data_IF_618899883871
#
_entry.id   IF_618899883871
#
_cell.length_a   1.000
_cell.length_b   1.000
_cell.length_c   1.000
_cell.angle_alpha   90.00
_cell.angle_beta   90.00
_cell.angle_gamma   90.00
#
_symmetry.space_group_name_H-M   'P 1'
#
loop_
_entity.id
_entity.type
_entity.pdbx_description
1 polymer ?
#
# COMPACT_ATOMS: atom_id res chain seq x y z
N UNK A 1 2.51 8.21 0.86
CA UNK A 1 1.73 9.54 -0.04
C UNK A 1 3.12 10.59 0.51
N UNK A 2 3.15 11.31 1.15
CA UNK A 2 3.95 12.14 1.69
C UNK A 2 5.78 11.94 1.28
N UNK A 3 5.81 10.99 1.29
CA UNK A 3 6.82 10.98 0.42
C UNK A 3 7.23 10.54 -0.92
N UNK A 4 5.99 10.48 -1.65
CA UNK A 4 5.78 10.16 -2.94
C UNK A 4 5.53 12.04 -3.48
N UNK A 5 4.84 12.44 -2.81
CA UNK A 5 4.68 13.87 -3.09
C UNK A 5 5.80 14.64 -2.85
N UNK A 6 6.62 14.68 -1.78
CA UNK A 6 7.85 15.22 -1.74
C UNK A 6 8.86 15.33 -2.80
N UNK A 7 9.11 14.15 -3.13
CA UNK A 7 10.04 13.37 -4.36
C UNK A 7 9.67 13.88 -6.00
N UNK A 8 7.81 13.89 -6.11
CA UNK A 8 7.37 14.63 -6.98
C UNK A 8 7.47 15.85 -7.82
N UNK A 9 7.39 16.58 -6.51
CA UNK A 9 7.72 18.14 -6.34
C UNK A 9 8.92 18.57 -6.19
N UNK A 10 10.33 17.93 -5.78
CA UNK A 10 11.48 18.81 -5.88
C UNK A 10 12.05 18.36 -6.44
N UNK A 11 11.36 17.15 -7.52
CA UNK A 11 12.06 17.28 -8.78
C UNK A 11 11.73 17.69 -9.75
N UNK A 12 10.62 18.73 -9.69
CA UNK A 12 10.31 19.63 -10.53
C UNK A 12 10.87 20.99 -10.25
N UNK A 13 11.16 21.59 -8.82
CA UNK A 13 11.65 23.04 -8.48
C UNK A 13 11.91 22.72 -7.32
N UNK A 14 13.01 23.02 -6.29
CA UNK A 14 13.69 23.21 -5.47
C UNK A 14 13.70 24.47 -4.85
N UNK A 15 13.34 25.60 -5.41
CA UNK A 15 13.24 26.33 -4.90
C UNK A 15 12.13 27.37 -4.04
N UNK A 16 10.80 26.71 -4.88
CA UNK A 16 9.61 26.98 -4.91
C UNK A 16 9.36 27.28 -2.80
N UNK A 17 10.01 27.09 -2.04
CA UNK A 17 9.42 27.54 -0.80
C UNK A 17 9.71 28.89 -0.61
N UNK A 18 10.96 29.28 -1.22
CA UNK A 18 11.95 30.45 -0.39
C UNK A 18 10.94 31.82 -0.75
N UNK A 19 11.36 32.24 0.28
CA UNK A 19 10.15 33.66 0.92
C UNK A 19 8.68 33.15 1.50
N UNK A 20 8.63 32.04 1.43
CA UNK A 20 7.25 31.26 2.12
C UNK A 20 7.17 30.92 3.71
N UNK A 21 6.51 30.66 4.77
CA UNK A 21 6.63 30.16 5.45
C UNK A 21 6.56 28.62 5.89
N UNK A 22 6.91 28.14 4.61
CA UNK A 22 6.21 26.65 4.73
C UNK A 22 6.62 25.76 5.32
N UNK A 23 7.99 25.94 6.42
CA UNK A 23 8.74 24.83 7.52
C UNK A 23 7.70 24.87 8.84
N UNK A 24 6.71 25.90 8.96
CA UNK A 24 5.48 25.85 9.75
C UNK A 24 4.58 24.83 9.55
N UNK A 25 4.30 24.02 8.29
CA UNK A 25 2.61 23.40 7.66
C UNK A 25 3.73 22.04 7.73
N UNK A 26 5.14 21.99 7.32
CA UNK A 26 6.11 20.75 7.50
C UNK A 26 5.88 20.16 9.06
N UNK A 27 6.18 21.17 9.80
CA UNK A 27 6.55 21.08 11.35
C UNK A 27 4.84 20.63 11.66
N UNK A 28 3.77 20.72 11.56
CA UNK A 28 2.43 20.56 11.51
C UNK A 28 2.11 19.65 10.70
N UNK A 29 3.21 18.58 10.34
CA UNK A 29 2.35 17.39 9.29
C UNK A 29 1.76 17.84 8.34
N UNK A 30 1.78 18.76 7.98
CA UNK A 30 0.84 19.30 6.73
C UNK A 30 2.01 19.12 5.32
N UNK A 31 1.68 18.27 4.31
CA UNK A 31 2.42 18.73 2.90
C UNK A 31 1.54 19.91 2.32
N UNK A 32 2.31 20.34 1.87
CA UNK A 32 1.54 21.53 0.46
C UNK A 32 2.06 21.33 -0.71
N UNK A 33 3.43 20.33 -0.80
CA UNK A 33 3.98 20.60 -2.35
C UNK A 33 3.22 19.33 -2.88
N UNK A 34 2.28 19.68 -4.02
CA UNK A 34 2.10 18.80 -5.40
C UNK A 34 0.28 17.80 -4.78
N UNK A 35 -0.28 18.77 -3.42
CA UNK A 35 -1.11 18.16 -3.09
C UNK A 35 -2.09 17.67 -3.74
N UNK A 36 -2.63 18.37 -4.92
CA UNK A 36 -3.63 18.61 -5.74
C UNK A 36 -3.29 18.11 -7.70
N UNK A 37 -1.91 17.24 -7.30
CA UNK A 37 -1.37 16.75 -8.81
C UNK A 37 -2.17 16.16 -9.18
N UNK A 38 -1.94 15.48 -10.76
CA UNK A 38 -2.41 14.13 -10.96
C UNK A 38 -2.14 12.94 -10.26
N UNK A 39 -0.75 13.16 -10.11
CA UNK A 39 -0.23 11.89 -9.10
C UNK A 39 -0.94 12.03 -7.78
N UNK A 40 -0.98 12.99 -7.42
CA UNK A 40 -1.82 12.86 -6.14
C UNK A 40 -3.19 12.22 -6.04
N UNK A 41 -3.93 12.47 -6.85
CA UNK A 41 -5.19 12.33 -7.42
C UNK A 41 -5.18 10.45 -7.74
N UNK A 42 -4.28 9.99 -8.41
CA UNK A 42 -3.84 8.58 -8.83
C UNK A 42 -3.12 7.93 -7.16
N UNK A 43 -2.27 8.56 -6.74
CA UNK A 43 -2.03 7.53 -5.45
C UNK A 43 -3.25 7.87 -4.58
N UNK A 44 -4.19 8.78 -4.42
CA UNK A 44 -4.91 8.80 -3.52
C UNK A 44 -6.24 7.80 -3.96
N UNK A 45 -6.18 7.60 -5.08
CA UNK A 45 -7.57 6.72 -5.69
C UNK A 45 -6.91 5.63 -5.74
N UNK A 46 -5.37 4.81 -5.27
CA UNK A 46 -4.93 3.79 -5.10
C UNK A 46 -4.94 3.38 -3.55
N UNK A 47 -4.73 4.31 -3.09
CA UNK A 47 -4.51 4.30 -1.12
C UNK A 47 -6.12 3.78 -0.79
N UNK A 48 -7.03 4.35 -1.76
CA UNK A 48 -8.49 3.99 -1.19
C UNK A 48 -9.15 2.60 -1.36
N UNK A 49 -8.16 1.87 -2.37
CA UNK A 49 -8.47 0.46 -2.78
C UNK A 49 -7.73 -0.46 -1.88
N UNK A 50 -6.68 -0.14 -1.79
CA UNK A 50 -6.15 -1.07 -0.92
C UNK A 50 -4.40 -0.49 -0.51
N UNK A 51 -3.31 -1.07 0.10
CA UNK A 51 -2.02 -0.56 0.83
C UNK A 51 -1.04 -0.37 -0.62
N UNK A 52 -0.87 0.68 -0.75
CA UNK A 52 0.18 0.70 -2.05
C UNK A 52 1.76 0.91 -1.55
N UNK A 53 2.74 0.60 -2.30
CA UNK A 53 3.94 1.26 -2.75
C UNK A 53 3.87 2.08 -3.66
N UNK A 54 4.64 3.34 -4.03
CA UNK A 54 5.11 3.97 -5.48
C UNK A 54 6.09 4.19 -5.30
N UNK A 55 6.55 3.87 -6.61
CA UNK A 55 7.67 3.66 -7.63
C UNK A 55 7.62 4.93 -8.37
N UNK A 56 8.52 5.68 -8.67
CA UNK A 56 8.72 6.89 -10.08
C UNK A 56 9.93 6.74 -10.74
N UNK A 57 9.92 6.23 -12.32
CA UNK A 57 10.85 6.46 -13.03
C UNK A 57 10.45 7.23 -14.04
N UNK A 58 11.89 7.97 -13.79
CA UNK A 58 11.81 9.19 -14.95
C UNK A 58 12.96 9.19 -15.96
N UNK A 59 12.54 9.71 -17.39
CA UNK A 59 13.91 10.18 -18.23
C UNK A 59 13.97 11.85 -18.63
N UNK A 60 14.80 12.66 -18.63
CA UNK A 60 14.53 14.02 -18.99
C UNK A 60 15.87 14.28 -20.09
N UNK A 61 15.43 14.56 -21.41
CA UNK A 61 16.21 15.61 -22.34
C UNK A 61 15.66 16.51 -22.37
N UNK A 62 17.06 17.66 -21.63
CA UNK A 62 17.09 19.19 -22.33
C UNK A 62 17.78 19.56 -23.35
N UNK A 63 16.91 20.70 -23.28
CA UNK A 63 17.73 21.33 -24.76
C UNK A 63 18.12 22.69 -25.08
N UNK A 64 17.14 23.59 -24.01
CA UNK A 64 17.25 24.79 -23.82
C UNK A 64 16.65 25.09 -22.58
N UNK A 65 17.58 26.45 -22.24
CA UNK A 65 17.21 26.71 -20.72
C UNK A 65 17.48 28.43 -20.76
N UNK A 66 16.65 29.24 -20.45
CA UNK A 66 16.35 30.67 -20.19
C UNK A 66 15.80 31.35 -18.79
N UNK A 67 15.49 32.39 -18.63
CA UNK A 67 15.28 33.06 -17.49
C UNK A 67 14.61 34.63 -18.07
N UNK A 68 13.68 34.88 -17.31
CA UNK A 68 13.36 36.78 -16.75
C UNK A 68 14.55 36.93 -16.78
N UNK A 69 14.02 38.69 -16.71
CA UNK A 69 14.80 39.21 -16.04
C UNK A 69 14.60 39.85 -14.24
N UNK A 70 15.81 40.18 -13.81
CA UNK A 70 15.23 40.11 -12.35
C UNK A 70 14.41 41.07 -11.74
N UNK A 71 13.48 42.13 -12.19
CA UNK A 71 12.84 43.21 -12.74
C UNK A 71 11.95 43.11 -14.18
N UNK A 72 11.03 41.58 -14.24
CA UNK A 72 10.12 41.70 -15.41
C UNK A 72 9.19 42.46 -15.44
N UNK A 73 8.84 43.10 -16.89
CA UNK A 73 7.99 43.80 -16.90
C UNK A 73 6.36 43.54 -16.60
N UNK A 74 5.32 43.57 -15.58
CA UNK A 74 4.15 43.48 -15.71
C UNK A 74 3.28 43.45 -17.01
N UNK A 75 2.42 42.12 -16.80
CA UNK A 75 1.31 42.47 -18.21
C UNK A 75 0.34 43.51 -17.77
N UNK A 76 -0.10 44.08 -18.69
CA UNK A 76 -0.94 45.13 -18.35
C UNK A 76 -2.27 45.19 -17.17
N UNK A 77 -3.03 43.90 -17.72
CA UNK A 77 -3.84 43.29 -16.83
C UNK A 77 -3.67 42.87 -15.67
N UNK A 78 -2.59 42.27 -15.32
CA UNK A 78 -2.00 42.17 -13.63
C UNK A 78 -1.77 43.11 -13.13
N UNK A 79 -1.27 44.49 -13.68
CA UNK A 79 -0.78 45.84 -13.26
C UNK A 79 -2.31 46.06 -12.76
N UNK A 80 -3.32 46.41 -13.61
CA UNK A 80 -4.62 46.59 -13.36
C UNK A 80 -5.01 45.70 -12.01
N UNK A 81 -5.25 44.70 -11.91
CA UNK A 81 -5.93 43.93 -10.91
C UNK A 81 -4.76 44.35 -9.78
N UNK A 82 -3.59 44.12 -9.96
CA UNK A 82 -3.09 44.47 -8.72
C UNK A 82 -3.19 46.17 -8.07
N UNK A 83 -3.54 47.14 -8.96
CA UNK A 83 -3.87 48.22 -8.36
C UNK A 83 -5.15 48.43 -8.13
N UNK A 84 -6.47 47.15 -7.74
CA UNK A 84 -7.43 47.07 -7.42
C UNK A 84 -7.37 46.20 -5.75
N UNK A 85 -6.32 45.58 -5.63
CA UNK A 85 -5.97 44.85 -4.88
C UNK A 85 -6.05 45.87 -3.19
N UNK A 86 -6.71 45.65 -2.38
CA UNK A 86 -6.39 46.42 -0.82
C UNK A 86 -5.27 46.53 -0.43
N UNK A 87 -4.77 47.12 -0.04
CA UNK A 87 -3.33 47.57 1.13
C UNK A 87 -2.83 46.47 2.22
N UNK A 88 -4.12 45.46 2.54
CA UNK A 88 -4.11 44.64 3.91
C UNK A 88 -4.62 43.22 3.48
N UNK A 89 -4.44 41.87 4.26
CA UNK A 89 -4.50 41.12 4.17
C UNK A 89 -5.55 40.65 5.43
N UNK A 90 -7.13 40.63 5.65
CA UNK A 90 -8.10 40.31 6.73
C UNK A 90 -9.13 39.18 6.03
N UNK A 91 -10.31 38.64 6.77
CA UNK A 91 -10.88 37.80 6.62
C UNK A 91 -12.12 38.44 5.27
N UNK A 92 -12.58 39.85 5.41
CA UNK A 92 -13.32 40.67 4.46
C UNK A 92 -11.96 40.90 3.02
N UNK A 93 -10.97 40.79 2.97
CA UNK A 93 -10.15 41.31 1.74
C UNK A 93 -9.67 39.83 1.33
N UNK A 94 -9.81 38.98 2.06
CA UNK A 94 -9.19 37.24 1.71
C UNK A 94 -9.93 36.93 0.04
N UNK A 95 -11.31 37.05 -0.50
CA UNK A 95 -12.25 36.75 -1.36
C UNK A 95 -10.97 37.44 -2.52
N UNK A 96 -10.66 38.67 -2.61
CA UNK A 96 -10.04 39.57 -3.66
C UNK A 96 -8.28 38.97 -3.83
N UNK A 97 -8.08 38.89 -2.61
CA UNK A 97 -6.45 37.97 -2.88
C UNK A 97 -6.51 36.64 -3.56
N UNK A 98 -7.42 36.07 -3.00
CA UNK A 98 -7.88 34.51 -3.71
C UNK A 98 -8.13 34.42 -4.92
N UNK A 99 -8.65 36.14 -5.36
CA UNK A 99 -9.19 35.66 -6.92
C UNK A 99 -7.74 35.87 -7.31
N UNK A 100 -6.78 36.71 -7.07
CA UNK A 100 -5.25 37.12 -7.46
C UNK A 100 -5.01 35.65 -8.00
N UNK A 101 -4.46 34.81 -6.39
CA UNK A 101 -4.22 33.44 -6.71
C UNK A 101 -4.82 32.47 -7.59
N UNK A 102 -5.62 32.42 -7.55
CA UNK A 102 -7.02 31.31 -8.40
C UNK A 102 -6.34 32.49 -10.04
N UNK A 103 -6.12 33.39 -10.02
CA UNK A 103 -6.38 33.64 -12.11
C UNK A 103 -4.15 33.68 -12.26
N UNK A 104 -3.38 33.78 -11.47
CA UNK A 104 -2.27 34.10 -11.61
C UNK A 104 -1.11 33.43 -11.21
N UNK A 105 -1.81 31.94 -10.51
CA UNK A 105 -0.68 30.76 -9.22
C UNK A 105 -0.59 31.91 -8.09
N UNK A 106 -0.01 31.03 -7.44
CA UNK A 106 0.89 31.46 -6.13
C UNK A 106 2.46 31.86 -6.21
N UNK A 107 3.11 31.34 -7.38
CA UNK A 107 4.46 31.37 -8.17
C UNK A 107 4.26 32.10 -9.50
N UNK A 108 5.37 32.69 -9.81
CA UNK A 108 5.48 32.86 -10.99
C UNK A 108 7.13 32.11 -11.68
N UNK A 109 6.85 31.65 -13.05
CA UNK A 109 8.32 31.01 -13.64
C UNK A 109 9.42 31.75 -13.27
N UNK A 110 10.37 31.97 -12.60
CA UNK A 110 11.94 32.73 -13.18
C UNK A 110 12.59 31.76 -14.23
N UNK A 111 12.74 31.19 -14.26
CA UNK A 111 13.79 29.81 -14.87
C UNK A 111 13.53 28.99 -15.28
N UNK A 112 13.46 28.45 -16.96
CA UNK A 112 12.96 27.27 -17.20
C UNK A 112 14.04 26.53 -17.86
N UNK A 113 13.91 25.12 -17.94
CA UNK A 113 14.40 23.99 -19.32
C UNK A 113 13.65 24.00 -19.84
N UNK A 114 13.86 23.71 -20.85
CA UNK A 114 12.68 22.98 -21.91
C UNK A 114 13.24 22.15 -22.54
N UNK A 115 12.63 21.00 -23.37
CA UNK A 115 13.06 19.41 -23.92
C UNK A 115 11.93 18.78 -23.42
N UNK A 116 12.14 17.71 -23.32
CA UNK A 116 11.05 16.53 -23.14
C UNK A 116 11.38 15.80 -21.69
N UNK A 117 10.10 15.05 -21.11
CA UNK A 117 10.51 14.34 -20.08
C UNK A 117 9.15 13.41 -20.31
N UNK A 118 9.49 12.14 -20.04
CA UNK A 118 8.78 10.79 -19.52
C UNK A 118 8.86 10.90 -18.19
N UNK A 119 7.69 10.70 -17.17
CA UNK A 119 7.50 9.86 -15.93
C UNK A 119 6.47 9.15 -15.53
N UNK A 120 6.65 7.99 -15.24
CA UNK A 120 5.87 6.53 -14.83
C UNK A 120 5.94 6.86 -13.41
N UNK A 121 4.53 6.93 -12.52
CA UNK A 121 4.51 6.19 -11.04
C UNK A 121 3.45 5.38 -11.36
N UNK A 122 4.43 4.29 -10.49
CA UNK A 122 4.12 2.83 -10.69
C UNK A 122 3.04 2.25 -9.11
N UNK A 123 1.75 1.79 -9.03
CA UNK A 123 1.65 1.78 -7.86
C UNK A 123 1.73 -0.11 -7.53
N UNK A 124 2.23 -0.59 -6.81
CA UNK A 124 2.45 -1.90 -6.15
C UNK A 124 2.00 -2.12 -4.94
N UNK A 125 1.10 -2.94 -4.79
CA UNK A 125 0.11 -3.36 -4.14
C UNK A 125 1.27 -4.22 -3.10
N UNK A 126 1.05 -3.45 -1.82
CA UNK A 126 2.30 -3.44 -0.48
C UNK A 126 2.28 -5.04 -0.17
N UNK A 127 1.05 -5.59 0.28
CA UNK A 127 0.90 -7.17 1.30
C UNK A 127 0.58 -8.02 0.19
N UNK A 128 0.53 -7.56 -1.21
CA UNK A 128 0.38 -8.79 -1.66
C UNK A 128 1.64 -9.13 -2.83
N UNK A 129 2.78 -8.00 -2.74
CA UNK A 129 3.81 -7.91 -2.69
C UNK A 129 4.74 -8.68 -1.60
N UNK A 130 4.55 -8.57 -0.52
CA UNK A 130 5.21 -9.51 0.59
C UNK A 130 4.32 -11.02 0.87
N UNK A 131 3.62 -11.13 0.81
CA UNK A 131 2.57 -12.47 0.28
C UNK A 131 3.68 -13.55 -0.57
N UNK A 132 4.29 -12.59 -1.85
CA UNK A 132 5.36 -13.09 -2.90
C UNK A 132 6.91 -13.04 -2.55
N UNK A 133 6.87 -12.54 -0.95
CA UNK A 133 8.08 -12.62 -1.20
C UNK A 133 9.13 -11.49 -2.06
N UNK A 134 8.45 -10.77 -2.17
CA UNK A 134 8.95 -9.24 -2.64
C UNK A 134 9.05 -7.80 -1.80
N UNK A 135 9.98 -7.72 -1.79
CA UNK A 135 10.32 -6.40 -0.73
C UNK A 135 10.12 -4.89 -1.81
N UNK A 136 9.37 -3.75 -1.05
CA UNK A 136 9.87 -2.84 -2.07
C UNK A 136 10.79 -2.37 -2.87
N UNK A 137 11.75 -2.50 -2.10
CA UNK A 137 13.38 -2.63 -2.89
C UNK A 137 13.35 -3.60 -4.28
N UNK A 138 12.96 -4.76 -3.82
CA UNK A 138 12.92 -5.66 -5.41
C UNK A 138 12.27 -4.97 -6.09
N UNK A 139 10.48 -4.60 -5.90
CA UNK A 139 9.88 -4.21 -6.98
C UNK A 139 10.62 -2.78 -7.16
N UNK A 140 10.93 -2.11 -6.96
CA UNK A 140 12.00 -0.94 -7.29
C UNK A 140 12.64 -1.26 -8.22
N UNK A 141 13.76 -2.13 -7.98
CA UNK A 141 14.83 -2.73 -8.85
C UNK A 141 14.49 -3.28 -10.36
N UNK A 142 13.21 -4.01 -9.69
CA UNK A 142 12.97 -4.80 -10.98
C UNK A 142 12.10 -3.39 -11.75
N UNK A 143 11.05 -2.97 -11.61
CA UNK A 143 10.31 -1.78 -12.69
C UNK A 143 12.09 -1.20 -13.17
N UNK A 144 13.16 -0.63 -12.47
CA UNK A 144 13.82 0.24 -13.12
C UNK A 144 14.63 -0.54 -14.51
N UNK A 145 14.73 -1.92 -13.90
CA UNK A 145 15.49 -2.67 -15.02
C UNK A 145 14.50 -2.59 -16.24
N UNK A 146 13.07 -2.84 -15.97
CA UNK A 146 12.07 -3.11 -17.22
C UNK A 146 11.95 -2.00 -17.82
N UNK A 147 12.04 -0.60 -17.15
CA UNK A 147 11.77 0.62 -17.74
C UNK A 147 13.45 0.66 -18.79
N UNK A 148 14.45 0.68 -17.75
CA UNK A 148 15.83 1.23 -19.43
C UNK A 148 15.86 0.01 -20.17
N UNK A 149 15.17 -1.88 -20.00
CA UNK A 149 14.94 -2.08 -21.43
C UNK A 149 13.98 -1.67 -22.01
N UNK A 150 12.14 -1.52 -21.98
CA UNK A 150 11.30 -1.04 -22.07
C UNK A 150 12.13 0.39 -23.20
N UNK A 151 12.62 1.15 -22.84
CA UNK A 151 13.13 2.26 -23.22
C UNK A 151 14.66 2.26 -24.42
N UNK A 152 14.89 0.85 -24.49
CA UNK A 152 15.95 0.56 -25.64
C UNK A 152 17.32 1.00 -24.95
N UNK A 153 17.70 1.28 -23.60
CA UNK A 153 19.06 2.01 -23.06
C UNK A 153 19.55 0.65 -22.72
N UNK A 154 19.77 -0.76 -22.60
CA UNK A 154 19.98 -2.01 -22.40
C UNK A 154 19.25 -2.61 -22.94
N UNK A 155 20.27 -3.75 -23.37
CA UNK A 155 19.86 -4.98 -23.97
C UNK A 155 19.79 -6.30 -22.94
N UNK A 156 18.92 -7.01 -23.39
CA UNK A 156 18.80 -8.19 -22.21
C UNK A 156 20.26 -9.24 -22.68
N UNK A 157 21.26 -9.96 -21.34
CA UNK A 157 19.96 -10.83 -20.50
C UNK A 157 20.43 -10.38 -18.71
N UNK A 158 19.88 -9.40 -18.14
CA UNK A 158 20.39 -9.00 -17.08
C UNK A 158 19.55 -10.32 -15.95
N UNK A 159 20.09 -11.14 -15.28
CA UNK A 159 19.89 -12.65 -14.87
C UNK A 159 18.71 -12.14 -13.66
N UNK A 160 17.99 -11.90 -13.72
CA UNK A 160 16.73 -11.22 -12.89
C UNK A 160 15.29 -12.81 -12.60
N UNK A 161 15.51 -13.34 -12.91
CA UNK A 161 14.54 -14.82 -12.86
C UNK A 161 13.53 -13.47 -12.06
N UNK A 162 14.04 -13.57 -10.95
CA UNK A 162 12.80 -12.63 -9.39
C UNK A 162 12.70 -11.92 -10.19
N UNK A 163 12.63 -11.14 -11.17
CA UNK A 163 11.91 -10.12 -11.66
C UNK A 163 10.40 -10.60 -12.67
N UNK A 164 10.51 -11.46 -13.12
CA UNK A 164 9.51 -12.40 -13.69
C UNK A 164 7.92 -11.89 -13.76
N UNK A 165 8.25 -11.95 -12.40
CA UNK A 165 6.74 -11.84 -12.01
C UNK A 165 5.87 -10.27 -11.59
N UNK A 166 7.41 -9.51 -11.57
CA UNK A 166 7.05 -8.16 -11.25
C UNK A 166 6.91 -7.35 -12.95
N UNK A 167 7.95 -8.18 -13.27
CA UNK A 167 7.88 -7.45 -15.23
C UNK A 167 6.46 -7.53 -15.96
N UNK A 168 6.16 -9.20 -15.98
CA UNK A 168 4.97 -9.78 -16.01
C UNK A 168 3.75 -9.13 -15.89
N UNK A 169 4.03 -8.15 -14.68
CA UNK A 169 2.45 -8.14 -13.40
C UNK A 169 1.49 -8.91 -13.51
N UNK A 170 2.14 -10.12 -13.43
CA UNK A 170 1.59 -11.45 -12.78
C UNK A 170 1.87 -12.04 -11.36
N UNK A 171 0.89 -12.40 -11.11
CA UNK A 171 1.25 -12.87 -9.34
C UNK A 171 0.39 -14.29 -8.95
N UNK A 172 1.29 -15.50 -9.00
CA UNK A 172 0.49 -16.67 -7.95
C UNK A 172 0.80 -17.18 -7.18
N UNK A 173 0.06 -15.91 -6.14
CA UNK A 173 -0.14 -16.66 -4.91
C UNK A 173 -1.80 -16.12 -5.15
N UNK A 174 -2.47 -17.48 -4.23
CA UNK A 174 -3.72 -17.28 -3.67
C UNK A 174 -4.60 -17.79 -4.58
N UNK A 175 -4.32 -18.38 -6.00
CA UNK A 175 -5.46 -19.25 -6.15
C UNK A 175 -6.07 -18.22 -7.41
N UNK A 176 -6.25 -17.12 -7.29
CA UNK A 176 -6.53 -15.75 -8.03
C UNK A 176 -5.37 -15.17 -8.82
N UNK A 177 -4.98 -14.70 -10.39
CA UNK A 177 -4.63 -14.06 -10.88
C UNK A 177 -4.94 -11.99 -10.60
N UNK A 178 -4.23 -11.67 -9.72
CA UNK A 178 -4.68 -10.14 -9.22
C UNK A 178 -3.40 -9.39 -9.98
N UNK A 179 -3.88 -8.45 -10.55
CA UNK A 179 -2.47 -7.27 -11.27
C UNK A 179 -2.33 -6.45 -10.22
N UNK A 180 -0.72 -7.02 -9.98
CA UNK A 180 0.31 -6.29 -9.00
C UNK A 180 0.37 -4.97 -9.17
N UNK A 181 0.91 -4.50 -10.63
CA UNK A 181 1.15 -3.18 -10.60
C UNK A 181 -0.13 -2.57 -11.59
N UNK A 182 -0.21 -1.13 -11.33
CA UNK A 182 -0.88 0.02 -12.12
C UNK A 182 -0.09 1.43 -12.36
N UNK A 183 0.09 1.75 -13.30
CA UNK A 183 0.95 2.83 -13.46
C UNK A 183 0.23 3.99 -13.88
N UNK A 184 0.52 5.56 -13.44
CA UNK A 184 0.20 7.16 -14.39
C UNK A 184 1.57 7.13 -15.02
N UNK A 185 1.42 7.76 -16.22
CA UNK A 185 2.30 7.86 -17.33
C UNK A 185 2.06 9.64 -17.93
N UNK A 186 3.47 10.14 -17.59
CA UNK A 186 2.86 11.80 -17.90
C UNK A 186 4.10 11.80 -18.82
N UNK A 187 4.19 12.46 -20.19
CA UNK A 187 5.15 12.58 -21.35
C UNK A 187 5.03 14.27 -21.61
N UNK A 188 6.04 14.85 -21.51
CA UNK A 188 5.98 16.81 -21.74
C UNK A 188 7.00 16.70 -23.03
N UNK A 189 6.70 17.63 -23.54
CA UNK A 189 7.15 17.93 -24.93
C UNK A 189 7.23 16.95 -26.07
N UNK A 190 7.61 17.55 -27.20
CA UNK A 190 7.94 16.32 -28.06
C UNK A 190 5.80 16.01 -28.77
N UNK A 191 6.30 15.35 -29.68
CA UNK A 191 5.21 14.33 -30.26
C UNK A 191 5.29 13.05 -30.60
N UNK A 192 3.82 12.49 -30.88
CA UNK A 192 4.23 10.81 -31.30
C UNK A 192 4.33 9.79 -30.01
N UNK A 193 4.57 10.36 -29.00
CA UNK A 193 4.76 9.10 -28.09
C UNK A 193 3.84 9.40 -26.36
N UNK A 194 2.87 8.33 -26.21
CA UNK A 194 1.77 8.41 -25.15
C UNK A 194 2.80 8.25 -23.71
N UNK A 195 4.16 7.67 -23.96
CA UNK A 195 4.87 7.27 -22.92
C UNK A 195 4.55 5.43 -22.55
N UNK A 196 3.71 5.13 -23.33
CA UNK A 196 3.39 3.27 -22.80
C UNK A 196 4.18 2.60 -23.96
N UNK A 197 4.82 1.66 -23.00
CA UNK A 197 6.12 0.72 -23.56
C UNK A 197 5.47 -0.70 -22.65
N UNK A 198 6.06 -1.77 -22.95
CA UNK A 198 6.34 -3.02 -22.47
C UNK A 198 7.57 -2.79 -21.62
N UNK A 199 7.59 -3.84 -20.58
CA UNK A 199 9.02 -3.33 -19.78
C UNK A 199 9.52 -4.74 -19.73
N UNK A 200 9.03 -5.65 -20.38
CA UNK A 200 9.75 -7.64 -20.91
C UNK A 200 10.64 -7.11 -21.57
N UNK A 201 10.77 -6.42 -22.89
CA UNK A 201 11.39 -6.09 -24.05
C UNK A 201 11.51 -5.49 -24.39
N UNK A 202 12.62 -4.45 -25.59
CA UNK A 202 13.06 -3.47 -26.10
C UNK A 202 11.18 -3.21 -26.86
N UNK A 203 10.96 -2.21 -26.48
CA UNK A 203 9.66 -0.75 -27.37
C UNK A 203 10.04 0.42 -27.26
N UNK A 204 11.44 0.44 -27.60
CA UNK A 204 12.17 1.99 -27.93
C UNK A 204 11.35 2.46 -28.80
N UNK A 205 11.16 2.43 -29.66
CA UNK A 205 10.97 2.91 -31.33
C UNK A 205 10.07 4.07 -30.89
N UNK A 206 8.93 4.14 -30.22
CA UNK A 206 8.12 5.33 -29.64
C UNK A 206 9.24 6.25 -29.06
N UNK A 207 9.73 5.98 -28.06
CA UNK A 207 10.45 6.71 -27.25
C UNK A 207 11.45 7.34 -28.06
N UNK A 208 12.59 6.54 -29.24
CA UNK A 208 13.25 7.21 -30.03
C UNK A 208 12.85 8.20 -30.78
N UNK A 209 11.57 7.94 -31.75
CA UNK A 209 10.91 8.71 -32.37
C UNK A 209 10.59 10.51 -31.35
N UNK A 210 10.35 10.06 -30.29
CA UNK A 210 9.83 11.21 -29.64
C UNK A 210 11.25 12.11 -29.56
N UNK A 211 12.23 11.54 -28.91
CA UNK A 211 13.32 12.21 -29.06
C UNK A 211 13.38 13.26 -30.05
N UNK A 212 13.86 12.80 -31.33
CA UNK A 212 14.00 13.41 -32.44
C UNK A 212 13.02 14.89 -32.68
N UNK A 213 11.92 14.64 -31.89
CA UNK A 213 10.65 15.94 -31.88
C UNK A 213 11.08 16.76 -31.35
N UNK A 214 12.18 17.10 -29.97
CA UNK A 214 12.16 17.18 -29.33
C UNK A 214 12.32 18.92 -29.13
N UNK A 215 13.29 19.19 -30.32
CA UNK A 215 14.34 20.52 -30.69
C UNK A 215 13.07 21.20 -31.35
N UNK A 216 12.18 20.46 -31.98
CA UNK A 216 11.09 21.74 -32.44
C UNK A 216 10.16 21.87 -31.63
N UNK A 217 9.59 20.85 -31.03
CA UNK A 217 8.34 20.98 -30.23
C UNK A 217 9.02 20.78 -28.41
N UNK A 218 9.84 21.26 -27.58
CA UNK A 218 10.51 21.65 -26.69
C UNK A 218 8.98 21.72 -25.37
N UNK A 219 9.22 21.33 -24.46
CA UNK A 219 8.34 21.67 -23.07
C UNK A 219 9.07 21.90 -22.00
N UNK A 220 8.34 22.77 -21.03
CA UNK A 220 8.77 22.55 -19.27
C UNK A 220 9.40 21.26 -18.69
N UNK A 221 10.65 21.18 -18.61
CA UNK A 221 11.07 19.71 -18.17
C UNK A 221 11.32 19.63 -16.87
N UNK A 222 11.74 21.35 -16.15
CA UNK A 222 12.51 21.65 -14.68
C UNK A 222 11.97 22.97 -14.64
N UNK A 223 11.65 23.68 -13.96
CA UNK A 223 11.41 24.89 -13.60
C UNK A 223 11.74 25.50 -12.58
N UNK A 224 12.51 26.80 -11.98
CA UNK A 224 12.55 27.79 -10.85
C UNK A 224 11.48 28.52 -10.73
N UNK A 225 10.53 28.39 -9.38
CA UNK A 225 9.76 29.13 -9.23
C UNK A 225 9.90 30.52 -7.71
N UNK A 226 9.48 31.73 -8.32
CA UNK A 226 9.67 32.74 -7.47
C UNK A 226 8.00 33.36 -7.14
N UNK A 227 7.45 33.59 -5.41
CA UNK A 227 6.69 33.86 -5.25
C UNK A 227 6.22 35.15 -5.73
N UNK A 228 4.67 35.01 -6.41
CA UNK A 228 3.76 35.62 -6.78
C UNK A 228 3.75 37.79 -6.36
N UNK A 229 4.15 37.36 -4.97
CA UNK A 229 3.69 38.73 -4.33
C UNK A 229 5.68 39.14 -4.79
N UNK A 230 6.81 38.64 -5.10
CA UNK A 230 7.81 39.50 -5.13
C UNK A 230 7.57 40.69 -6.16
N UNK A 231 6.42 40.13 -6.93
CA UNK A 231 6.21 40.93 -8.32
C UNK A 231 5.49 42.22 -7.47
N UNK A 232 5.02 42.11 -6.60
CA UNK A 232 3.95 43.37 -6.44
C UNK A 232 5.02 44.58 -5.73
N UNK A 233 4.32 45.96 -6.13
CA UNK A 233 5.04 47.41 -6.35
C UNK A 233 5.15 47.65 -4.45
N UNK A 234 3.94 47.56 -4.47
CA UNK A 234 3.67 48.25 -2.91
C UNK A 234 3.99 47.44 -1.46
N UNK A 235 5.11 48.02 -0.84
CA UNK A 235 5.16 46.86 0.39
C UNK A 235 4.06 46.55 1.07
N UNK A 236 2.85 47.04 1.20
CA UNK A 236 2.16 46.84 2.66
C UNK A 236 1.21 45.57 1.75
N UNK A 237 1.02 45.84 0.24
CA UNK A 237 0.12 44.66 -0.91
C UNK A 237 0.87 43.66 -1.04
N UNK A 238 2.60 43.72 -1.15
CA UNK A 238 3.33 42.37 -0.66
C UNK A 238 3.64 41.89 0.54
N UNK A 239 3.22 42.29 1.86
CA UNK A 239 3.26 41.73 2.96
C UNK A 239 1.52 41.04 2.92
N UNK A 240 0.89 41.98 2.22
CA UNK A 240 -0.40 41.21 2.14
C UNK A 240 -0.72 39.61 1.35
N UNK A 241 -0.14 39.98 0.11
CA UNK A 241 -0.55 39.03 -0.53
C UNK A 241 0.76 37.55 -0.20
N UNK A 242 1.86 37.78 0.58
CA UNK A 242 2.62 36.85 1.11
C UNK A 242 1.48 36.14 2.03
N UNK A 243 1.10 37.04 2.75
CA UNK A 243 -0.31 36.67 4.05
C UNK A 243 -1.17 35.51 3.38
N UNK A 244 -1.55 36.26 2.80
CA UNK A 244 -2.82 35.18 1.49
C UNK A 244 -2.53 34.08 0.97
N UNK A 245 -1.18 34.38 0.08
CA UNK A 245 -0.36 32.99 -0.18
C UNK A 245 0.10 31.88 0.53
N UNK A 246 0.70 32.29 1.67
CA UNK A 246 0.72 31.07 3.16
C UNK A 246 -0.08 30.32 3.51
N UNK A 247 -1.82 30.63 3.78
CA UNK A 247 -3.26 30.71 4.28
C UNK A 247 -3.47 29.84 3.23
N UNK A 248 -3.26 30.11 1.51
CA UNK A 248 -3.99 29.24 0.58
C UNK A 248 -3.23 27.91 0.67
N UNK A 249 -1.77 28.00 0.78
CA UNK A 249 -1.17 26.69 0.63
C UNK A 249 -1.35 26.00 2.20
N UNK A 250 -1.60 26.48 3.37
CA UNK A 250 -2.24 25.93 4.55
C UNK A 250 -3.67 25.43 4.46
N UNK A 251 -4.34 26.10 3.66
CA UNK A 251 -5.65 25.51 3.12
C UNK A 251 -6.11 24.52 2.14
N UNK A 252 -5.40 24.31 1.49
CA UNK A 252 -5.00 23.10 0.81
C UNK A 252 -3.98 21.88 0.94
N UNK A 253 -3.45 22.27 2.12
CA UNK A 253 -2.56 21.13 2.72
C UNK A 253 -2.85 20.27 3.23
N UNK A 254 -2.25 18.74 2.42
CA UNK A 254 -2.97 17.44 3.19
C UNK A 254 -1.89 16.87 4.30
N UNK A 255 -2.62 16.70 5.36
CA UNK A 255 -2.15 15.83 6.98
C UNK A 255 -1.72 14.22 6.22
N UNK A 256 -0.24 14.93 6.83
CA UNK A 256 0.95 13.63 6.68
C UNK A 256 0.09 12.97 7.86
N UNK A 257 0.17 11.77 8.09
CA UNK A 257 -0.07 10.67 8.74
C UNK A 257 1.36 10.18 9.08
N UNK A 258 2.23 10.13 10.36
CA UNK A 258 3.73 9.88 10.05
C UNK A 258 3.40 8.59 11.09
N UNK A 259 2.28 8.06 11.62
CA UNK A 259 2.33 7.05 12.38
C UNK A 259 2.74 5.73 11.33
N UNK A 260 3.70 4.98 11.83
CA UNK A 260 4.25 3.69 11.48
C UNK A 260 3.13 2.70 12.03
N UNK A 261 2.51 2.01 11.66
CA UNK A 261 1.48 0.91 11.23
C UNK A 261 2.21 0.09 12.59
N UNK A 262 1.85 0.00 13.88
CA UNK A 262 2.00 -0.69 14.85
C UNK A 262 1.36 -2.19 14.69
N UNK A 263 1.97 -3.04 14.67
CA UNK A 263 1.00 -4.51 14.17
C UNK A 263 1.01 -4.81 15.56
N UNK A 264 0.16 -5.81 16.16
CA UNK A 264 -0.10 -6.98 17.11
C UNK A 264 0.76 -7.69 17.40
N UNK A 265 1.76 -7.22 18.24
CA UNK A 265 3.05 -8.05 18.39
C UNK A 265 3.47 -9.21 18.89
N UNK A 266 2.05 -10.03 18.42
CA UNK A 266 1.54 -11.56 18.83
C UNK A 266 1.61 -12.46 17.51
N UNK A 267 1.62 -11.68 16.61
CA UNK A 267 1.32 -12.28 15.48
C UNK A 267 2.94 -12.23 14.26
N UNK A 268 3.55 -13.32 14.33
CA UNK A 268 4.46 -14.12 13.66
C UNK A 268 4.64 -14.13 12.19
N UNK A 269 3.14 -14.07 11.52
CA UNK A 269 2.84 -13.64 10.16
C UNK A 269 3.35 -12.71 9.56
N UNK A 270 2.96 -11.71 10.29
CA UNK A 270 3.15 -9.83 10.02
C UNK A 270 4.52 -9.72 9.73
N UNK A 271 4.90 -9.31 8.60
CA UNK A 271 5.90 -8.18 8.51
C UNK A 271 5.96 -6.93 9.26
N UNK A 272 6.75 -7.03 10.23
CA UNK A 272 7.28 -5.77 11.54
C UNK A 272 6.66 -4.44 10.80
N UNK A 273 7.17 -4.22 9.89
CA UNK A 273 7.08 -2.66 8.93
C UNK A 273 6.32 -2.51 8.48
N UNK A 274 5.53 -3.14 7.71
CA UNK A 274 4.63 -3.06 6.88
C UNK A 274 3.53 -3.40 7.53
N UNK A 275 3.25 -4.47 7.97
CA UNK A 275 2.01 -5.41 8.85
C UNK A 275 1.19 -5.92 7.78
N UNK A 276 1.82 -6.49 6.71
CA UNK A 276 1.15 -7.60 5.85
C UNK A 276 1.86 -9.03 6.03
N UNK A 277 0.65 -9.80 5.73
CA UNK A 277 1.58 -11.22 5.57
C UNK A 277 2.96 -11.85 5.03
N UNK A 278 3.24 -12.68 5.76
CA UNK A 278 4.35 -13.01 4.87
C UNK A 278 4.25 -14.43 4.23
N UNK A 279 2.64 -15.23 4.59
CA UNK A 279 2.94 -16.42 3.94
C UNK A 279 1.31 -16.25 4.00
N UNK A 280 0.54 -16.69 2.98
CA UNK A 280 -1.32 -17.27 2.84
C UNK A 280 -1.25 -18.78 3.61
N UNK A 281 -2.44 -19.10 4.01
CA UNK A 281 -2.40 -20.15 4.54
C UNK A 281 -2.89 -20.14 6.14
N UNK A 282 -2.94 -19.00 6.54
CA UNK A 282 -2.59 -18.82 7.82
C UNK A 282 -3.91 -17.99 8.74
N UNK A 283 -4.03 -18.51 9.86
CA UNK A 283 -5.35 -18.07 10.86
C UNK A 283 -5.07 -18.55 11.97
N UNK A 284 -5.91 -18.07 13.05
CA UNK A 284 -6.36 -18.11 14.67
C UNK A 284 -7.04 -19.55 14.21
N UNK A 285 -6.68 -20.43 15.18
CA UNK A 285 -7.83 -21.23 15.43
C UNK A 285 -7.91 -21.99 16.60
N UNK A 286 -9.12 -22.07 17.47
CA UNK A 286 -9.56 -21.93 18.38
C UNK A 286 -10.62 -23.22 18.57
N UNK A 287 -10.13 -24.24 19.22
CA UNK A 287 -11.70 -25.88 19.48
C UNK A 287 -11.43 -25.77 20.81
N UNK A 288 -12.99 -26.77 20.95
CA UNK A 288 -13.78 -26.62 21.65
C UNK A 288 -14.32 -28.29 22.03
N UNK A 289 -13.89 -29.21 22.76
CA UNK A 289 -13.99 -30.58 23.15
C UNK A 289 -15.18 -30.87 23.84
N UNK A 290 -16.47 -30.81 23.29
CA UNK A 290 -17.37 -30.49 24.05
C UNK A 290 -17.64 -31.53 25.32
N UNK A 291 -18.38 -33.15 24.06
CA UNK A 291 -18.47 -33.81 24.59
C UNK A 291 -18.61 -35.27 24.41
N UNK A 292 -18.90 -36.23 24.77
CA UNK A 292 -19.42 -37.37 24.08
C UNK A 292 -20.32 -38.42 24.75
N UNK A 293 -21.09 -39.44 24.00
CA UNK A 293 -22.08 -39.92 24.21
C UNK A 293 -21.93 -41.58 23.70
N UNK A 294 -22.38 -42.29 24.99
CA UNK A 294 -22.50 -43.79 24.84
C UNK A 294 -21.31 -44.43 24.60
N UNK A 295 -20.24 -43.89 25.40
CA UNK A 295 -18.75 -44.74 25.33
C UNK A 295 -18.72 -45.78 26.12
N UNK A 296 -17.51 -46.74 25.15
CA UNK A 296 -17.64 -48.18 25.84
C UNK A 296 -16.28 -48.87 25.58
N UNK A 297 -15.36 -48.14 26.75
CA UNK A 297 -13.99 -48.99 26.66
C UNK A 297 -14.34 -50.48 27.92
N UNK A 298 -14.48 -49.98 28.56
CA UNK A 298 -14.00 -50.76 29.74
C UNK A 298 -15.25 -52.42 29.50
N UNK A 299 -14.88 -53.59 29.37
CA UNK A 299 -15.89 -54.63 29.43
C UNK A 299 -16.63 -54.90 30.44
N UNK A 300 -16.53 -54.21 31.55
CA UNK A 300 -17.49 -53.91 32.83
C UNK A 300 -17.06 -52.56 33.54
N UNK A 301 -17.88 -52.04 34.03
CA UNK A 301 -17.68 -50.44 34.54
C UNK A 301 -18.32 -49.19 33.75
N UNK A 302 -17.97 -48.21 34.27
CA UNK A 302 -18.37 -47.10 33.43
C UNK A 302 -16.28 -46.25 32.79
N UNK A 303 -16.70 -46.36 31.43
CA UNK A 303 -15.37 -45.33 31.12
C UNK A 303 -14.63 -43.88 31.84
N UNK A 304 -13.52 -44.51 32.23
CA UNK A 304 -12.64 -43.27 31.95
C UNK A 304 -12.42 -42.08 31.04
N UNK A 305 -13.31 -41.65 30.51
CA UNK A 305 -13.13 -41.39 29.30
C UNK A 305 -12.05 -39.57 29.37
N UNK A 306 -11.17 -39.70 28.13
CA UNK A 306 -10.63 -38.44 27.88
C UNK A 306 -10.23 -37.98 26.29
N UNK A 307 -10.44 -36.75 26.05
CA UNK A 307 -9.86 -36.98 24.73
C UNK A 307 -8.56 -36.35 24.05
N UNK A 308 -7.82 -36.63 23.34
CA UNK A 308 -6.50 -36.08 22.53
C UNK A 308 -7.15 -35.11 21.64
N UNK A 309 -6.40 -33.88 21.54
CA UNK A 309 -6.15 -33.08 20.09
C UNK A 309 -4.94 -33.16 19.80
N UNK A 310 -4.73 -33.19 18.30
CA UNK A 310 -3.67 -32.68 17.91
C UNK A 310 -4.25 -31.95 16.62
N UNK A 311 -2.86 -30.66 16.20
CA UNK A 311 -2.51 -30.25 15.00
C UNK A 311 -1.31 -29.75 14.88
N UNK A 312 -1.16 -30.71 13.78
CA UNK A 312 0.30 -30.51 13.52
C UNK A 312 1.54 -30.94 14.81
N UNK A 313 2.06 -30.30 15.17
CA UNK A 313 3.37 -30.43 16.70
C UNK A 313 2.53 -30.02 17.67
N UNK A 314 1.18 -29.53 17.67
CA UNK A 314 0.27 -29.00 18.27
C UNK A 314 -0.62 -30.37 18.80
N UNK A 315 -0.46 -30.12 20.42
CA UNK A 315 -1.17 -31.83 21.21
C UNK A 315 -1.55 -30.78 22.82
N UNK A 316 -3.00 -31.22 22.82
CA UNK A 316 -3.57 -31.34 24.43
C UNK A 316 -4.06 -32.48 24.68
N UNK A 317 -4.46 -32.66 25.95
CA UNK A 317 -5.09 -33.97 26.62
C UNK A 317 -6.04 -32.83 27.28
N UNK A 318 -7.67 -33.65 27.66
CA UNK A 318 -8.61 -32.95 28.33
C UNK A 318 -8.80 -33.53 29.64
N UNK A 319 -8.99 -33.07 30.81
CA UNK A 319 -9.22 -34.22 32.13
C UNK A 319 -10.20 -35.47 31.93
N UNK A 320 -9.98 -36.32 32.52
CA UNK A 320 -10.48 -37.31 32.63
C UNK A 320 -11.75 -37.44 33.44
N UNK A 321 -12.72 -38.10 32.59
CA UNK A 321 -13.86 -37.76 33.37
C UNK A 321 -14.66 -39.58 33.41
N UNK A 322 -15.03 -40.23 34.43
CA UNK A 322 -15.85 -41.97 34.69
C UNK A 322 -16.87 -41.22 34.16
N UNK A 323 -17.50 -41.53 33.13
CA UNK A 323 -18.43 -41.31 32.71
C UNK A 323 -18.85 -41.78 31.28
N UNK A 324 -19.59 -42.75 30.83
CA UNK A 324 -20.35 -42.97 29.56
C UNK A 324 -20.61 -41.98 28.52
N UNK A 325 -20.80 -41.03 29.30
CA UNK A 325 -21.44 -39.74 28.74
C UNK A 325 -20.65 -38.40 29.22
N UNK A 326 -19.32 -38.51 29.35
CA UNK A 326 -18.87 -36.91 29.87
C UNK A 326 -18.58 -35.81 28.63
N UNK A 327 -18.61 -34.63 29.70
CA UNK A 327 -19.53 -33.38 29.05
C UNK A 327 -17.52 -32.64 29.83
N UNK A 328 -16.92 -32.16 28.69
CA UNK A 328 -15.58 -32.03 28.92
C UNK A 328 -15.51 -30.18 28.80
N UNK A 329 -16.29 -29.54 27.97
CA UNK A 329 -16.06 -27.92 27.40
C UNK A 329 -15.26 -27.54 27.25
N UNK A 330 -14.02 -28.32 27.07
CA UNK A 330 -12.55 -28.28 26.84
C UNK A 330 -12.45 -26.97 25.81
N UNK A 331 -11.73 -26.08 26.55
CA UNK A 331 -11.65 -24.90 24.76
C UNK A 331 -9.99 -24.85 25.20
N UNK A 332 -9.48 -24.89 23.80
CA UNK A 332 -7.92 -24.90 23.49
C UNK A 332 -8.05 -23.68 22.63
N UNK A 333 -6.88 -22.67 22.88
CA UNK A 333 -6.66 -21.46 21.60
C UNK A 333 -5.08 -21.85 21.12
N UNK A 334 -5.22 -22.01 20.00
CA UNK A 334 -4.07 -22.50 19.41
C UNK A 334 -3.12 -21.91 18.71
N UNK A 335 -3.79 -20.05 18.95
CA UNK A 335 -2.84 -19.16 17.77
C UNK A 335 -3.22 -19.56 16.69
N UNK A 336 -2.08 -18.85 15.76
CA UNK A 336 -1.83 -18.34 14.40
C UNK A 336 -1.58 -20.14 13.80
N UNK A 337 -1.90 -21.00 13.15
CA UNK A 337 -1.91 -22.21 12.71
C UNK A 337 -1.61 -22.25 11.13
N UNK A 338 -1.25 -22.90 10.22
CA UNK A 338 -0.92 -23.41 9.07
C UNK A 338 -2.59 -24.02 9.17
N UNK A 339 -3.49 -23.32 7.72
CA UNK A 339 -4.79 -24.02 7.71
C UNK A 339 -4.66 -25.15 6.49
N UNK A 340 -3.66 -25.50 6.20
CA UNK A 340 -3.71 -27.19 5.43
C UNK A 340 -3.53 -28.46 6.23
N UNK A 341 -3.18 -28.28 7.50
CA UNK A 341 -2.99 -29.63 8.26
C UNK A 341 -4.89 -29.82 8.58
N UNK A 342 -4.68 -31.01 8.92
CA UNK A 342 -5.84 -31.71 9.43
C UNK A 342 -5.61 -31.53 11.06
N UNK A 343 -6.79 -31.63 11.56
CA UNK A 343 -7.34 -31.15 12.88
C UNK A 343 -7.86 -32.65 13.25
N UNK A 344 -6.91 -33.48 14.29
CA UNK A 344 -7.34 -34.90 14.70
C UNK A 344 -7.43 -34.48 16.24
N UNK A 345 -9.39 -35.21 16.51
CA UNK A 345 -9.49 -35.65 17.92
C UNK A 345 -9.32 -37.14 18.12
N UNK A 346 -8.87 -37.45 19.19
CA UNK A 346 -9.09 -38.93 19.62
C UNK A 346 -9.77 -39.08 20.87
N UNK A 347 -10.35 -39.82 21.67
CA UNK A 347 -11.06 -40.60 22.94
C UNK A 347 -10.73 -41.60 23.26
N UNK A 348 -10.52 -42.07 23.91
CA UNK A 348 -9.42 -42.94 24.87
C UNK A 348 -10.02 -43.40 26.29
N UNK A 349 -10.37 -44.25 26.79
CA UNK A 349 -10.56 -44.85 28.03
C UNK A 349 -9.32 -44.85 28.97
N UNK A 350 -9.12 -44.63 30.02
CA UNK A 350 -7.95 -45.07 30.66
C UNK A 350 -7.92 -45.58 31.78
N UNK A 351 -6.68 -46.68 31.77
CA UNK A 351 -7.09 -47.76 32.19
C UNK A 351 -5.35 -47.70 32.93
N UNK A 352 -5.40 -48.94 34.12
CA UNK A 352 -4.19 -49.15 35.00
C UNK A 352 -2.80 -49.51 34.36
N UNK A 353 -3.02 -50.04 32.98
CA UNK A 353 -2.09 -50.69 31.87
C UNK A 353 -2.05 -49.44 30.60
N UNK A 354 -2.85 -49.95 29.92
CA UNK A 354 -2.50 -49.40 28.58
C UNK A 354 -4.20 -48.57 28.04
N UNK A 355 -4.73 -47.21 27.89
CA UNK A 355 -5.35 -46.85 27.53
C UNK A 355 -6.07 -47.49 26.56
N UNK A 356 -7.53 -47.86 25.95
CA UNK A 356 -8.22 -47.91 25.65
C UNK A 356 -8.75 -47.13 24.16
N UNK A 357 -8.54 -47.46 22.98
CA UNK A 357 -8.82 -46.33 22.21
C UNK A 357 -9.93 -46.28 21.36
N UNK A 358 -10.71 -45.56 21.83
CA UNK A 358 -12.53 -45.46 21.18
C UNK A 358 -12.82 -44.91 20.45
N UNK A 359 -12.10 -43.62 19.32
CA UNK A 359 -12.49 -43.57 18.36
C UNK A 359 -11.60 -42.19 18.11
N UNK A 360 -11.47 -41.89 16.57
CA UNK A 360 -11.10 -40.30 16.15
C UNK A 360 -11.46 -39.84 14.81
N UNK A 361 -11.09 -39.17 14.53
CA UNK A 361 -12.00 -38.17 13.12
C UNK A 361 -10.93 -37.11 12.71
N UNK A 362 -10.98 -36.69 11.60
CA UNK A 362 -9.75 -35.87 11.50
C UNK A 362 -10.47 -35.05 10.48
N UNK A 363 -10.54 -33.65 10.91
CA UNK A 363 -11.02 -32.62 9.88
C UNK A 363 -10.26 -31.61 9.21
N UNK A 364 -10.46 -31.17 8.03
CA UNK A 364 -9.95 -29.85 7.00
C UNK A 364 -10.10 -28.81 7.72
N UNK A 365 -9.60 -27.88 8.32
CA UNK A 365 -10.21 -26.70 8.21
C UNK A 365 -10.76 -25.87 7.52
N UNK A 366 -12.22 -25.12 7.46
CA UNK A 366 -12.65 -23.59 6.97
C UNK A 366 -12.99 -22.71 7.53
N UNK A 367 -12.76 -21.64 7.20
CA UNK A 367 -12.89 -20.19 7.65
C UNK A 367 -14.25 -20.46 8.35
N UNK A 368 -14.76 -19.61 9.82
CA UNK A 368 -15.69 -19.50 10.28
C UNK A 368 -15.59 -20.72 11.48
N UNK A 369 -17.02 -21.09 12.02
CA UNK A 369 -16.69 -21.93 13.55
C UNK A 369 -17.73 -22.94 12.81
N UNK A 370 -17.03 -24.34 13.23
CA UNK A 370 -18.12 -25.57 12.45
C UNK A 370 -17.75 -26.49 13.86
N UNK A 371 -19.27 -27.28 13.89
CA UNK A 371 -19.37 -28.68 15.23
C UNK A 371 -19.40 -29.64 14.00
N UNK A 372 -18.75 -30.85 14.59
CA UNK A 372 -19.05 -32.11 14.50
C UNK A 372 -19.27 -33.05 15.36
N UNK A 373 -19.79 -34.09 14.90
CA UNK A 373 -19.73 -35.35 15.72
C UNK A 373 -18.86 -36.29 14.75
N UNK A 374 -18.28 -37.39 15.54
CA UNK A 374 -17.53 -38.69 15.01
C UNK A 374 -17.91 -39.95 16.21
N UNK A 375 -18.02 -40.69 15.36
CA UNK A 375 -18.06 -42.15 15.90
C UNK A 375 -17.25 -42.48 16.65
N UNK A 376 -17.15 -42.73 17.85
CA UNK A 376 -16.69 -43.61 18.67
C UNK A 376 -17.08 -45.47 19.41
N UNK A 377 -16.08 -46.35 20.04
CA UNK A 377 -16.77 -47.40 20.51
C UNK A 377 -17.95 -47.44 21.13
N UNK A 378 -18.82 -47.78 20.83
CA UNK A 378 -20.69 -47.67 21.31
C UNK A 378 -21.19 -46.39 21.16
N UNK A 379 -20.67 -45.20 20.63
CA UNK A 379 -21.85 -43.79 20.63
C UNK A 379 -20.77 -43.57 19.81
N UNK A 380 -20.37 -41.95 20.26
CA UNK A 380 -20.06 -41.03 19.61
C UNK A 380 -19.23 -39.24 20.35
N UNK A 381 -18.63 -38.39 19.82
CA UNK A 381 -18.17 -37.58 20.36
C UNK A 381 -18.39 -36.53 19.45
N UNK A 382 -18.14 -34.99 19.93
CA UNK A 382 -18.84 -33.72 19.27
C UNK A 382 -17.93 -33.33 19.90
N UNK A 383 -17.58 -32.10 18.97
CA UNK A 383 -16.53 -30.98 19.02
C UNK A 383 -16.38 -29.40 17.96
N UNK A 384 -16.72 -28.29 18.32
CA UNK A 384 -16.33 -27.34 17.66
C UNK A 384 -14.92 -26.83 17.39
N UNK A 385 -14.65 -26.21 16.24
CA UNK A 385 -13.74 -25.39 16.54
C UNK A 385 -14.23 -23.79 15.57
N UNK A 386 -13.18 -22.75 15.86
CA UNK A 386 -13.56 -21.64 14.86
C UNK A 386 -12.25 -21.41 14.61
N UNK A 387 -12.30 -21.05 12.81
CA UNK A 387 -11.00 -20.82 12.54
C UNK A 387 -11.20 -19.16 11.89
N UNK A 388 -10.20 -18.23 12.07
CA UNK A 388 -10.40 -16.89 11.53
C UNK A 388 -9.00 -16.41 11.06
N UNK A 389 -9.35 -15.96 9.53
CA UNK A 389 -8.19 -15.67 8.62
C UNK A 389 -7.18 -14.83 9.43
N UNK A 390 -6.30 -14.96 8.88
CA UNK A 390 -4.86 -14.07 9.76
C UNK A 390 -5.32 -12.52 9.02
N UNK A 391 -4.91 -11.29 9.38
CA UNK A 391 -4.90 -10.13 8.97
C UNK A 391 -4.60 -10.02 7.31
N UNK A 392 -5.95 -9.61 6.37
CA UNK A 392 -5.46 -9.49 5.00
C UNK A 392 -5.75 -10.63 4.32
N UNK A 393 -5.55 -11.51 5.15
CA UNK A 393 -6.19 -12.84 4.22
C UNK A 393 -7.90 -13.00 4.00
N UNK A 394 -8.27 -14.32 2.87
CA UNK A 394 -9.75 -14.55 3.15
C UNK A 394 -9.65 -15.57 2.35
N UNK A 395 -10.77 -16.14 2.01
CA UNK A 395 -10.94 -17.40 1.68
C UNK A 395 -11.45 -18.63 2.28
N UNK A 396 -12.13 -19.56 2.10
CA UNK A 396 -12.33 -20.77 2.76
C UNK A 396 -11.15 -21.62 3.70
N UNK A 397 -10.21 -21.29 2.96
CA UNK A 397 -8.79 -22.02 3.80
C UNK A 397 -7.83 -20.87 4.45
N UNK A 398 -8.50 -19.52 4.44
CA UNK A 398 -7.39 -18.68 4.46
C UNK A 398 -6.32 -18.42 3.07
N UNK A 399 -6.64 -18.65 2.25
CA UNK A 399 -5.60 -18.70 1.11
C UNK A 399 -5.27 -17.29 0.27
N UNK A 400 -6.78 -16.84 -0.10
CA UNK A 400 -6.70 -15.46 -0.51
C UNK A 400 -6.44 -14.14 -0.13
N UNK A 401 -5.96 -13.51 -0.84
CA UNK A 401 -5.35 -11.84 -0.54
C UNK A 401 -6.83 -11.35 -0.23
N UNK A 402 -6.76 -10.41 0.64
CA UNK A 402 -7.77 -9.40 0.99
C UNK A 402 -7.33 -8.01 1.27
N UNK A 403 -7.43 -7.27 -0.18
CA UNK A 403 -7.28 -5.74 -0.44
C UNK A 403 -7.68 -5.18 1.10
N UNK A 404 -6.96 -4.24 1.79
CA UNK A 404 -6.75 -3.25 2.94
C UNK A 404 -6.45 -1.68 2.79
N UNK A 405 -7.79 -0.91 2.26
CA UNK A 405 -7.81 0.02 2.10
C UNK A 405 -6.92 1.31 3.37
N UNK A 406 -6.03 2.52 3.23
CA UNK A 406 -5.62 2.98 4.14
C UNK A 406 -6.00 4.21 4.41
#
# INVERSE_FOLDING_TARGET
MSLLLHAYTYEESDDWMVGLNVGKFVSAGLEVGGTRSRVYNFATAKTRQDRYTFHIHRATCRHYSYRVSNTPPLSSEFSKDLAKLPSHYSPSTKAQYRRIIGTYGTHYIRQVDLGGRYRRVTSARTCLSTLNGLTSSQVHKCLSAGVSIGLGMYSLPIGLKFCNTVLQNQVVSASYSHRLLEHYTEVVGGKGWNGEFALTHNNSQGYQKWLTTLKDHPDVVQYSLRPLYELLPNSNQKLAMKAATEQYLKENAVKTTTTQPSCSSHSSNLDSKTCCPKQAWRGTLVVTIIRAWGLKGDYWGTTEGYAKLRYGSIYHKTRVIKSNYPRWDARYYLGEVDTHLGLKIEVWDEDWGRDDYLGSCVKYLTQGTHTFSCSAKGGGFQFQYTLTCAPKLTGSKCDQYKPSPQ
#
